data_IF_105187717972
#
_entry.id   IF_105187717972
#
_cell.length_a   1.000
_cell.length_b   1.000
_cell.length_c   1.000
_cell.angle_alpha   90.00
_cell.angle_beta   90.00
_cell.angle_gamma   90.00
#
_symmetry.space_group_name_H-M   'P 1'
#
loop_
_entity.id
_entity.type
_entity.pdbx_description
1 polymer ?
#
# COMPACT_ATOMS: atom_id res chain seq x y z
N UNK A 1 -14.95 46.71 -2.46
CA UNK A 1 -15.40 45.57 -2.22
C UNK A 1 -15.20 44.30 -2.72
N UNK A 2 -13.98 44.00 -3.20
CA UNK A 2 -12.80 43.10 -3.71
C UNK A 2 -12.30 42.09 -3.23
N UNK A 3 -11.63 42.30 -1.59
CA UNK A 3 -10.61 41.85 -0.97
C UNK A 3 -10.89 40.41 -0.10
N UNK A 4 -11.98 40.77 0.01
CA UNK A 4 -12.56 39.97 1.05
C UNK A 4 -12.97 37.90 0.48
N UNK A 5 -13.21 38.04 -0.98
CA UNK A 5 -13.47 36.77 -1.55
C UNK A 5 -12.16 36.20 -1.80
N UNK A 6 -11.22 36.24 -1.72
CA UNK A 6 -9.93 35.91 -2.48
C UNK A 6 -9.53 34.88 -1.13
N UNK A 7 -9.22 35.83 0.52
CA UNK A 7 -8.94 34.92 1.48
C UNK A 7 -9.60 34.01 1.79
N UNK A 8 -11.10 33.88 1.80
CA UNK A 8 -11.83 32.78 2.42
C UNK A 8 -11.18 31.63 1.15
N UNK A 9 -11.54 31.82 -0.09
CA UNK A 9 -10.81 30.80 -0.83
C UNK A 9 -9.77 30.10 -1.48
N UNK A 10 -8.97 30.66 -1.02
CA UNK A 10 -7.22 30.17 0.20
C UNK A 10 -7.10 29.55 1.12
N UNK A 11 -7.91 30.42 2.02
CA UNK A 11 -8.47 29.59 3.48
C UNK A 11 -9.29 28.22 3.22
N UNK A 12 -10.15 27.75 2.28
CA UNK A 12 -10.91 26.37 2.03
C UNK A 12 -9.75 26.00 1.55
N UNK A 13 -9.08 26.12 0.70
CA UNK A 13 -8.14 25.23 -0.18
C UNK A 13 -6.76 24.65 0.76
N UNK A 14 -6.21 25.49 2.27
CA UNK A 14 -5.73 25.05 2.84
C UNK A 14 -6.22 24.37 3.82
N UNK A 15 -7.41 24.78 4.16
CA UNK A 15 -7.91 23.47 4.97
C UNK A 15 -8.48 21.88 4.34
N UNK A 16 -8.56 22.26 3.14
CA UNK A 16 -8.93 21.18 2.23
C UNK A 16 -7.76 19.78 2.37
N UNK A 17 -6.69 20.58 2.31
CA UNK A 17 -4.96 20.27 1.62
C UNK A 17 -4.84 19.53 3.24
N UNK A 18 -4.59 20.32 4.41
CA UNK A 18 -4.69 19.47 5.29
C UNK A 18 -5.60 18.12 5.80
N UNK A 19 -6.61 17.90 5.68
CA UNK A 19 -7.64 16.99 5.63
C UNK A 19 -6.85 15.61 4.77
N UNK A 20 -6.34 15.59 3.64
CA UNK A 20 -5.92 14.62 3.19
C UNK A 20 -4.48 13.87 3.58
N UNK A 21 -4.19 14.24 4.78
CA UNK A 21 -2.40 14.08 5.17
C UNK A 21 -2.15 12.77 6.32
N UNK A 22 -3.67 12.09 6.74
CA UNK A 22 -3.23 11.97 8.03
C UNK A 22 -4.52 10.34 8.33
N UNK A 23 -4.80 9.31 7.52
CA UNK A 23 -5.80 8.91 7.34
C UNK A 23 -4.67 7.38 6.87
N UNK A 24 -4.12 7.35 5.72
CA UNK A 24 -3.08 6.42 4.94
C UNK A 24 -2.06 6.40 5.37
N UNK A 25 -1.07 7.15 5.71
CA UNK A 25 0.00 6.69 6.10
C UNK A 25 0.64 5.36 7.24
N UNK A 26 -0.40 5.44 8.09
CA UNK A 26 0.17 4.47 9.39
C UNK A 26 -0.86 2.89 8.69
N UNK A 27 -2.19 2.94 8.11
CA UNK A 27 -2.54 2.07 7.70
C UNK A 27 -2.13 1.25 6.60
N UNK A 28 -2.04 2.08 5.41
CA UNK A 28 -0.96 1.18 4.43
C UNK A 28 0.38 0.81 4.71
N UNK A 29 1.15 1.39 5.60
CA UNK A 29 2.44 1.11 5.58
C UNK A 29 2.57 -0.36 6.86
N UNK A 30 1.21 -0.51 7.40
CA UNK A 30 1.47 -2.44 8.03
C UNK A 30 0.43 -3.12 7.21
N UNK A 31 -0.38 -2.38 7.27
CA UNK A 31 -1.57 -3.49 6.33
C UNK A 31 -1.28 -4.23 4.97
N UNK A 32 -0.70 -3.11 4.23
CA UNK A 32 -0.44 -3.34 2.65
C UNK A 32 0.40 -4.57 2.35
N UNK A 33 -0.21 -5.23 1.25
CA UNK A 33 0.91 -6.52 0.95
C UNK A 33 0.58 -6.78 -0.89
N UNK A 34 1.37 -7.29 -1.10
CA UNK A 34 1.80 -7.90 -2.73
C UNK A 34 -0.60 -8.31 -2.95
N UNK A 35 -0.76 -8.69 -2.08
CA UNK A 35 -2.78 -8.65 -2.65
C UNK A 35 -4.16 -7.63 -2.10
N UNK A 36 -2.74 -6.32 -2.08
CA UNK A 36 -3.66 -5.24 -2.00
C UNK A 36 -3.57 -4.63 -3.54
N UNK A 37 -4.25 -4.01 -4.10
CA UNK A 37 -4.04 -3.47 -5.58
C UNK A 37 -2.51 -2.27 -5.65
N UNK A 38 -1.81 -1.88 -6.46
CA UNK A 38 -0.88 -1.07 -6.16
C UNK A 38 -1.81 0.43 -6.06
N UNK A 39 -1.09 0.70 -4.68
CA UNK A 39 -2.28 1.68 -4.04
C UNK A 39 -1.14 3.59 -4.73
N UNK A 40 0.10 2.71 -4.96
CA UNK A 40 1.08 4.21 -5.29
C UNK A 40 1.41 4.09 -6.94
N UNK A 41 1.15 5.44 -7.36
CA UNK A 41 1.81 5.71 -8.90
C UNK A 41 2.92 4.99 -9.01
N UNK A 42 4.15 5.02 -8.06
CA UNK A 42 5.32 4.29 -8.04
C UNK A 42 5.81 2.92 -8.19
N UNK A 43 4.44 2.71 -7.64
CA UNK A 43 4.53 0.77 -7.33
C UNK A 43 4.11 -0.02 -8.65
N UNK A 44 3.27 0.62 -9.58
CA UNK A 44 2.47 0.24 -10.59
C UNK A 44 3.98 -0.62 -11.70
N UNK A 45 5.30 -0.37 -11.45
CA UNK A 45 5.55 -1.24 -12.63
C UNK A 45 6.53 -1.97 -12.37
N UNK A 46 6.82 -2.15 -10.63
CA UNK A 46 7.19 -3.12 -9.96
C UNK A 46 6.26 -3.87 -9.38
N UNK A 47 5.15 -3.57 -9.48
CA UNK A 47 4.77 -4.45 -8.08
C UNK A 47 3.84 -5.71 -8.85
N UNK A 48 4.32 -6.87 -8.26
CA UNK A 48 3.87 -8.28 -8.38
C UNK A 48 2.76 -8.52 -7.82
N UNK A 49 2.23 -9.69 -8.43
CA UNK A 49 1.18 -9.93 -7.57
C UNK A 49 1.78 -11.56 -6.64
N UNK A 50 0.90 -11.25 -5.27
CA UNK A 50 1.69 -12.38 -4.48
C UNK A 50 2.56 -14.06 -4.98
N UNK A 51 2.09 -14.48 -5.76
CA UNK A 51 2.73 -15.67 -6.43
C UNK A 51 3.67 -15.39 -6.97
N UNK A 52 3.63 -14.50 -7.86
CA UNK A 52 4.97 -14.14 -8.58
C UNK A 52 6.41 -12.93 -8.07
N UNK A 53 5.43 -12.64 -6.92
CA UNK A 53 6.18 -12.29 -6.12
C UNK A 53 7.06 -13.06 -4.90
N UNK A 54 6.44 -14.31 -4.73
CA UNK A 54 6.70 -15.66 -3.56
C UNK A 54 8.11 -16.34 -4.49
N UNK A 55 7.99 -16.14 -5.59
CA UNK A 55 8.48 -17.57 -6.57
C UNK A 55 9.34 -16.69 -7.13
N UNK A 56 9.39 -15.51 -7.78
CA UNK A 56 10.70 -14.71 -8.21
C UNK A 56 11.96 -14.43 -6.53
N UNK A 57 11.01 -14.07 -5.64
CA UNK A 57 11.70 -13.19 -4.50
C UNK A 57 12.43 -14.01 -3.47
N UNK A 58 11.69 -15.17 -3.33
CA UNK A 58 11.91 -16.51 -2.08
C UNK A 58 12.14 -17.55 -2.49
N UNK A 59 12.27 -18.00 -4.34
CA UNK A 59 12.34 -19.41 -4.60
C UNK A 59 10.81 -20.15 -4.33
N UNK A 60 9.83 -19.64 -3.85
CA UNK A 60 8.65 -20.37 -3.41
C UNK A 60 8.22 -21.21 -4.29
N UNK A 61 7.24 -22.36 -3.73
CA UNK A 61 6.33 -22.80 -4.70
C UNK A 61 5.77 -22.23 -5.16
N UNK A 62 4.78 -21.38 -4.00
CA UNK A 62 3.74 -20.30 -4.77
C UNK A 62 3.56 -19.42 -3.76
N UNK A 63 2.56 -18.10 -4.01
CA UNK A 63 2.27 -17.64 -3.12
C UNK A 63 0.70 -17.22 -2.98
N UNK A 64 0.04 -17.10 -1.47
CA UNK A 64 -1.30 -16.88 -1.16
C UNK A 64 -1.64 -15.74 -0.98
N UNK A 65 -2.51 -15.60 -0.90
CA UNK A 65 -3.40 -14.07 -0.46
C UNK A 65 -4.50 -14.90 0.60
N UNK A 66 -4.15 -14.86 1.82
CA UNK A 66 -5.59 -14.65 3.37
C UNK A 66 -5.88 -13.71 3.47
N UNK A 67 -6.92 -13.46 4.00
CA UNK A 67 -7.67 -12.18 4.79
C UNK A 67 -6.84 -12.37 6.27
N UNK A 68 -6.74 -10.92 6.14
CA UNK A 68 -5.82 -11.16 7.17
C UNK A 68 -6.52 -9.24 7.81
N UNK A 69 -7.82 -9.30 8.33
CA UNK A 69 -8.33 -7.91 8.73
C UNK A 69 -7.20 -6.75 9.77
N UNK A 70 -7.20 -5.35 8.96
CA UNK A 70 -6.55 -4.71 9.31
C UNK A 70 -6.31 -4.20 10.83
N UNK A 71 -5.06 -4.31 11.56
CA UNK A 71 -5.48 -3.80 12.78
C UNK A 71 -4.94 -2.47 13.25
N UNK A 72 -4.75 -1.56 11.98
CA UNK A 72 -4.50 -0.01 12.17
C UNK A 72 -5.97 0.21 12.27
N UNK A 73 -6.55 -0.11 10.66
CA UNK A 73 -7.66 0.70 10.24
C UNK A 73 -8.63 -0.11 10.06
N UNK A 74 -9.64 -1.36 10.53
CA UNK A 74 -10.30 -2.12 9.97
C UNK A 74 -11.61 -1.87 9.52
N UNK A 75 -11.84 -0.30 9.62
CA UNK A 75 -13.09 0.51 9.60
C UNK A 75 -12.75 0.64 7.75
N UNK A 76 -11.55 1.16 7.31
CA UNK A 76 -11.44 1.33 6.12
C UNK A 76 -11.09 0.07 5.51
N UNK A 77 -9.86 -0.52 5.76
CA UNK A 77 -9.38 -2.05 4.89
C UNK A 77 -10.31 -3.15 5.40
N UNK A 78 -11.39 -3.32 5.05
CA UNK A 78 -12.89 -4.11 5.76
C UNK A 78 -11.86 -5.92 5.14
N UNK A 79 -11.72 -5.51 3.99
CA UNK A 79 -11.14 -6.79 2.72
C UNK A 79 -9.83 -6.82 2.62
N UNK A 80 -8.81 -6.45 3.60
CA UNK A 80 -7.42 -6.42 4.05
C UNK A 80 -6.61 -7.70 3.84
N UNK A 81 -6.02 -8.21 2.70
CA UNK A 81 -5.33 -9.52 2.33
C UNK A 81 -3.90 -9.08 2.25
N UNK A 82 -2.79 -10.41 3.19
CA UNK A 82 -1.58 -10.42 3.37
C UNK A 82 -1.16 -11.82 1.90
N UNK A 83 -0.24 -11.47 1.68
CA UNK A 83 0.60 -11.88 0.98
C UNK A 83 1.25 -13.31 1.89
N UNK A 84 1.23 -14.31 2.09
CA UNK A 84 2.01 -15.65 2.49
C UNK A 84 2.70 -16.61 1.20
N UNK A 85 3.65 -16.31 1.21
CA UNK A 85 4.75 -17.55 0.43
C UNK A 85 4.82 -18.70 1.06
N UNK A 86 4.45 -20.22 0.51
CA UNK A 86 4.56 -21.41 1.06
C UNK A 86 6.15 -21.76 0.21
N UNK A 87 7.13 -22.90 1.32
CA UNK A 87 7.87 -23.47 1.10
C UNK A 87 9.31 -22.41 0.71
N UNK A 88 9.51 -21.31 1.31
CA UNK A 88 10.62 -20.62 0.76
C UNK A 88 11.83 -21.54 0.84
N UNK A 89 12.79 -21.26 -0.15
CA UNK A 89 14.03 -22.12 -0.34
C UNK A 89 14.88 -20.98 -0.09
N UNK A 90 14.55 -19.65 -0.62
CA UNK A 90 15.97 -18.77 -0.12
C UNK A 90 15.17 -17.69 0.95
N UNK A 91 16.20 -16.84 1.29
CA UNK A 91 15.53 -15.82 1.75
C UNK A 91 15.47 -14.52 0.79
N UNK A 92 14.95 -13.31 0.97
CA UNK A 92 14.43 -12.71 0.26
C UNK A 92 15.55 -11.65 -0.66
N UNK A 93 15.47 -12.10 -1.59
CA UNK A 93 16.20 -11.54 -2.94
C UNK A 93 16.68 -9.87 -3.14
N UNK A 94 16.97 -9.43 -2.38
CA UNK A 94 17.22 -8.08 -2.01
C UNK A 94 17.95 -7.23 -3.74
N UNK A 95 18.94 -8.29 -4.56
CA UNK A 95 19.47 -7.54 -5.31
C UNK A 95 18.40 -7.59 -6.59
N UNK A 96 17.01 -8.02 -6.45
CA UNK A 96 16.10 -7.76 -7.90
C UNK A 96 14.95 -6.86 -7.19
N UNK A 97 15.21 -5.77 -7.91
CA UNK A 97 14.22 -4.36 -7.29
C UNK A 97 12.97 -4.60 -7.68
N UNK A 98 12.60 -5.82 -8.25
CA UNK A 98 11.25 -6.15 -8.47
C UNK A 98 10.92 -7.01 -7.19
N UNK A 99 11.47 -7.24 -6.05
CA UNK A 99 11.33 -7.75 -4.34
C UNK A 99 11.61 -6.75 -3.67
N UNK A 100 11.45 -5.23 -3.82
CA UNK A 100 11.27 -4.23 -3.00
C UNK A 100 9.79 -4.00 -2.67
N UNK A 101 9.60 -3.67 -1.06
CA UNK A 101 8.53 -3.88 -0.69
C UNK A 101 7.29 -3.02 -1.87
#
# INVERSE_FOLDING_TARGET
MKFFTGLSVLFCLLLCSASVQSSASGCYDADWSRCSPSTSGLTGIVWRACDSYCKVCYNADSGACYDSPSKNCPGLLKNNKQCACKNKRRSLNRLNPTCWP
#
